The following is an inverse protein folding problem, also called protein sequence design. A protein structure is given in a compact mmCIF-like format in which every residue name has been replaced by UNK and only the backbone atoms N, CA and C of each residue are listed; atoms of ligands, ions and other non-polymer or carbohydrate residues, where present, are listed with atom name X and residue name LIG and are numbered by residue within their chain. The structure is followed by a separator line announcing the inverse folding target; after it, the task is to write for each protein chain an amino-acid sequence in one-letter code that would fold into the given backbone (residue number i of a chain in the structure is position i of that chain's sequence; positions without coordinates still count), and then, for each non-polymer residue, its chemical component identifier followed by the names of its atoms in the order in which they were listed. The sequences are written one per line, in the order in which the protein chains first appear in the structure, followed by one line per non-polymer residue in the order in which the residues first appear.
data_IF_723251047972
#
_entry.id   IF_723251047972
#
_cell.length_a   1.000
_cell.length_b   1.000
_cell.length_c   1.000
_cell.angle_alpha   90.00
_cell.angle_beta   90.00
_cell.angle_gamma   90.00
#
_symmetry.space_group_name_H-M   'P 1'
#
loop_
_entity.id
_entity.type
_entity.pdbx_description
1 polymer ?
#
# COMPACT_ATOMS: atom_id res chain seq x y z
N UNK A 1 -7.38 -23.10 4.17
CA UNK A 1 -8.86 -22.29 4.06
C UNK A 1 -8.20 -21.15 5.04
N UNK A 2 -8.55 -19.82 4.35
CA UNK A 2 -7.93 -18.57 4.86
C UNK A 2 -9.18 -18.06 6.16
N UNK A 3 -8.28 -18.10 7.38
CA UNK A 3 -8.81 -17.80 8.39
C UNK A 3 -9.91 -16.21 8.55
N UNK A 4 -11.17 -16.47 9.35
CA UNK A 4 -11.81 -15.06 8.74
C UNK A 4 -10.95 -13.73 9.25
N UNK A 5 -10.74 -13.82 10.44
CA UNK A 5 -10.07 -12.36 11.39
C UNK A 5 -8.87 -11.99 9.92
N UNK A 6 -8.46 -12.99 9.50
CA UNK A 6 -7.19 -12.99 8.42
C UNK A 6 -7.93 -12.06 7.30
N UNK A 7 -8.72 -12.77 6.74
CA UNK A 7 -9.70 -12.07 5.51
C UNK A 7 -10.21 -10.86 6.10
N UNK A 8 -10.82 -10.87 7.16
CA UNK A 8 -11.13 -9.16 7.81
C UNK A 8 -10.31 -8.31 7.49
N UNK A 9 -8.75 -8.58 7.93
CA UNK A 9 -7.81 -7.54 7.91
C UNK A 9 -7.39 -7.12 6.76
N UNK A 10 -7.32 -8.16 5.62
CA UNK A 10 -7.07 -7.74 4.30
C UNK A 10 -8.36 -7.05 3.69
N UNK A 11 -9.43 -7.26 3.51
CA UNK A 11 -10.18 -6.78 3.20
C UNK A 11 -10.75 -5.05 3.80
N UNK A 12 -9.87 -4.93 5.39
CA UNK A 12 -10.15 -3.49 6.03
C UNK A 12 -8.75 -3.13 4.73
N UNK A 13 -7.49 -4.35 5.05
CA UNK A 13 -6.60 -3.19 4.41
C UNK A 13 -6.96 -2.72 2.98
N UNK A 14 -7.35 -3.19 2.02
CA UNK A 14 -7.75 -2.80 0.82
C UNK A 14 -8.66 -1.62 0.94
N UNK A 15 -9.72 -1.69 1.44
CA UNK A 15 -11.06 -0.58 1.33
C UNK A 15 -10.42 0.46 2.03
N UNK A 16 -9.38 1.11 3.24
CA UNK A 16 -8.87 1.85 3.54
C UNK A 16 -7.75 2.16 2.69
N UNK A 17 -7.31 1.52 2.09
CA UNK A 17 -6.53 1.95 1.42
C UNK A 17 -6.52 3.00 0.17
N UNK A 18 -7.67 2.81 -0.55
CA UNK A 18 -8.46 3.44 -1.35
C UNK A 18 -8.61 4.67 -1.41
N UNK A 19 -9.38 4.87 -0.38
CA UNK A 19 -9.12 6.74 0.38
C UNK A 19 -7.79 7.11 0.28
N UNK A 20 -6.80 6.23 0.81
CA UNK A 20 -5.89 6.95 0.92
C UNK A 20 -4.94 7.31 0.27
N UNK A 21 -5.02 6.23 -0.96
CA UNK A 21 -4.15 6.06 -2.30
C UNK A 21 -4.97 7.52 -2.65
N UNK A 22 -6.23 7.95 -3.39
CA UNK A 22 -6.63 8.79 -3.33
C UNK A 22 -6.60 10.26 -3.17
N UNK A 23 -6.33 10.32 -2.17
CA UNK A 23 -6.51 11.48 -0.72
C UNK A 23 -5.24 12.06 -0.66
N UNK A 24 -4.23 11.44 -0.33
CA UNK A 24 -2.85 11.17 -0.03
C UNK A 24 -2.33 11.00 -0.92
N UNK A 25 -1.48 9.69 -1.51
CA UNK A 25 -0.59 9.19 -2.17
C UNK A 25 -0.61 9.70 -3.77
N UNK A 26 -1.65 10.13 -4.37
CA UNK A 26 -1.64 9.88 -5.31
C UNK A 26 -1.30 11.81 -5.76
N UNK A 27 -1.73 12.23 -4.67
CA UNK A 27 -1.11 13.89 -5.00
C UNK A 27 0.15 14.51 -5.23
N UNK A 28 1.40 13.92 -4.97
CA UNK A 28 2.73 14.30 -5.46
C UNK A 28 2.76 13.97 -7.15
N UNK A 29 2.35 12.78 -7.27
CA UNK A 29 2.35 12.40 -8.50
C UNK A 29 1.64 13.61 -9.62
N UNK A 30 0.05 13.22 -9.41
CA UNK A 30 -0.69 14.17 -10.24
C UNK A 30 -0.31 15.96 -10.38
N UNK A 31 -0.24 16.48 -9.09
CA UNK A 31 0.88 17.51 -9.52
C UNK A 31 1.71 17.94 -9.70
N UNK A 32 2.86 16.59 -9.95
CA UNK A 32 4.01 16.73 -10.66
C UNK A 32 3.68 16.99 -12.08
N UNK A 33 2.66 16.22 -12.62
CA UNK A 33 1.45 16.41 -13.81
C UNK A 33 1.12 17.49 -14.40
N UNK A 34 0.93 18.45 -13.21
CA UNK A 34 0.09 19.89 -13.73
C UNK A 34 -1.23 19.81 -13.17
N UNK A 35 -1.82 18.34 -12.70
CA UNK A 35 -3.57 18.13 -12.59
C UNK A 35 -3.61 18.94 -10.95
N UNK A 36 -4.36 19.50 -11.04
CA UNK A 36 -4.96 20.18 -9.81
C UNK A 36 -5.67 19.59 -8.41
N UNK A 37 -5.29 19.65 -7.02
CA UNK A 37 -6.08 18.97 -6.50
C UNK A 37 -7.04 19.68 -5.81
N UNK A 38 -8.18 19.26 -5.10
CA UNK A 38 -9.13 19.88 -4.00
C UNK A 38 -8.20 21.01 -2.96
N UNK A 39 -8.31 22.29 -2.34
CA UNK A 39 -7.72 22.56 -1.12
C UNK A 39 -7.55 22.05 -0.01
N UNK A 40 -8.64 21.24 0.09
CA UNK A 40 -8.60 20.57 1.04
C UNK A 40 -8.06 19.54 1.53
N UNK A 41 -7.67 18.69 0.25
CA UNK A 41 -7.22 17.47 0.22
C UNK A 41 -5.16 17.78 0.50
N UNK A 42 -5.19 19.13 -0.19
CA UNK A 42 -3.90 19.58 -0.41
C UNK A 42 -3.54 20.13 1.38
N UNK A 43 -4.52 20.11 1.89
CA UNK A 43 -4.28 20.96 3.42
C UNK A 43 -4.00 19.20 4.03
N UNK A 44 -4.87 18.39 3.76
CA UNK A 44 -4.56 17.25 4.43
C UNK A 44 -3.39 17.08 4.26
N UNK A 45 -3.13 16.84 3.12
CA UNK A 45 -1.32 16.34 2.60
C UNK A 45 -0.23 17.02 3.04
N UNK A 46 -0.49 18.44 3.76
CA UNK A 46 0.48 19.35 3.74
C UNK A 46 0.50 19.15 5.57
N UNK A 47 -0.79 18.85 6.16
CA UNK A 47 -1.14 18.62 7.54
C UNK A 47 -0.12 17.08 8.47
N UNK A 48 -0.23 16.05 6.93
CA UNK A 48 0.25 15.17 7.31
C UNK A 48 1.59 14.97 7.17
N UNK A 49 2.62 15.63 6.55
CA UNK A 49 3.98 15.64 5.90
C UNK A 49 4.25 16.70 7.58
N UNK A 50 3.54 17.92 7.77
CA UNK A 50 3.91 18.59 8.99
C UNK A 50 3.74 17.52 10.61
N UNK A 51 3.05 16.81 10.38
CA UNK A 51 2.88 15.76 11.61
C UNK A 51 3.30 14.73 11.95
N UNK A 52 4.00 14.12 10.61
CA UNK A 52 4.66 13.03 10.89
C UNK A 52 6.35 13.23 10.25
N UNK A 53 6.82 14.10 9.76
CA UNK A 53 7.94 14.84 9.24
C UNK A 53 8.00 13.82 7.94
N UNK A 54 6.83 13.61 7.24
CA UNK A 54 7.11 13.02 5.96
C UNK A 54 7.69 13.31 4.54
N UNK A 55 8.88 13.43 4.47
CA UNK A 55 9.73 14.29 3.88
C UNK A 55 10.06 13.31 2.44
N UNK A 56 9.58 12.45 2.32
CA UNK A 56 9.21 11.76 0.76
C UNK A 56 8.01 12.61 0.23
N UNK A 57 6.82 12.45 0.79
CA UNK A 57 5.45 13.52 0.38
C UNK A 57 6.14 14.85 0.08
N UNK A 58 6.38 15.26 0.77
CA UNK A 58 7.25 16.74 0.87
C UNK A 58 7.47 16.87 -0.44
N UNK A 59 9.02 16.10 -0.80
CA UNK A 59 9.82 16.51 -1.60
C UNK A 59 9.77 15.61 -2.92
N UNK A 60 9.13 14.67 -3.10
CA UNK A 60 8.97 13.89 -3.92
C UNK A 60 9.48 13.49 -5.34
N UNK A 61 10.96 12.65 -4.57
CA UNK A 61 11.95 12.78 -5.55
C UNK A 61 11.40 11.74 -6.44
N UNK A 62 12.17 11.36 -8.14
CA UNK A 62 11.62 10.74 -9.21
C UNK A 62 11.48 9.23 -8.83
N UNK A 63 12.21 8.99 -7.74
CA UNK A 63 12.30 7.18 -7.88
C UNK A 63 10.83 7.36 -7.30
N UNK A 64 10.64 7.77 -5.87
CA UNK A 64 9.22 7.97 -5.23
C UNK A 64 8.36 7.64 -6.22
N UNK A 65 8.09 9.25 -7.02
CA UNK A 65 6.84 9.22 -8.13
C UNK A 65 6.90 8.36 -8.76
N UNK A 66 8.02 7.72 -8.94
CA UNK A 66 7.58 5.89 -9.82
C UNK A 66 7.35 5.08 -9.34
N UNK A 67 7.38 5.11 -7.84
CA UNK A 67 6.58 3.99 -6.92
C UNK A 67 5.10 4.27 -6.60
N UNK A 68 4.93 5.77 -6.50
CA UNK A 68 3.16 6.45 -6.50
C UNK A 68 2.78 6.00 -7.97
N UNK A 69 3.53 6.28 -9.08
CA UNK A 69 2.79 5.61 -10.14
C UNK A 69 2.29 4.34 -10.45
N UNK A 70 2.90 3.68 -10.29
CA UNK A 70 2.59 2.18 -9.94
C UNK A 70 2.11 1.50 -8.90
N UNK A 71 1.85 2.41 -8.15
CA UNK A 71 0.37 2.34 -7.54
C UNK A 71 -0.80 2.66 -8.01
N UNK A 72 -1.23 3.80 -8.38
CA UNK A 72 -1.49 4.55 -9.22
C UNK A 72 -2.71 3.95 -10.29
N UNK A 73 -1.69 3.08 -11.11
CA UNK A 73 -2.15 2.35 -12.15
C UNK A 73 -2.22 1.28 -12.26
N UNK A 74 -1.75 0.71 -11.39
CA UNK A 74 -1.63 -0.96 -11.03
C UNK A 74 -2.11 -1.31 -9.96
N UNK A 75 -1.74 -0.95 -8.94
CA UNK A 75 -2.74 -1.29 -7.51
C UNK A 75 -3.58 -0.60 -7.28
N UNK A 76 -3.87 0.69 -7.66
CA UNK A 76 -5.29 1.19 -6.68
C UNK A 76 -6.71 0.74 -7.74
N UNK A 77 -6.35 0.07 -8.94
CA UNK A 77 -7.61 -1.04 -9.59
C UNK A 77 -8.02 -2.41 -9.39
N UNK A 78 -6.72 -2.49 -8.75
CA UNK A 78 -5.90 -3.97 -8.21
C UNK A 78 -6.78 -3.70 -6.73
N UNK A 79 -6.93 -2.79 -6.10
CA UNK A 79 -7.74 -2.65 -4.67
C UNK A 79 -9.54 -3.19 -5.00
N UNK A 80 -9.55 -2.81 -5.70
CA UNK A 80 -10.95 -2.98 -6.13
C UNK A 80 -11.20 -4.66 -6.44
N UNK A 81 -10.35 -5.29 -6.96
CA UNK A 81 -10.10 -6.68 -7.73
C UNK A 81 -10.13 -7.53 -6.41
N UNK A 82 -9.14 -7.26 -5.37
CA UNK A 82 -9.06 -7.51 -4.56
C UNK A 82 -10.19 -7.62 -3.34
N UNK A 83 -10.54 -6.69 -3.56
CA UNK A 83 -12.06 -6.43 -2.41
C UNK A 83 -13.07 -7.41 -3.18
N UNK A 84 -13.46 -7.50 -4.42
CA UNK A 84 -14.25 -8.08 -4.48
C UNK A 84 -14.11 -10.02 -4.67
N UNK A 85 -12.64 -10.07 -4.58
CA UNK A 85 -11.92 -11.63 -4.82
C UNK A 85 -11.99 -11.78 -3.09
N UNK A 86 -11.60 -11.48 -2.49
CA UNK A 86 -11.57 -11.48 -1.02
C UNK A 86 -13.05 -11.91 -0.33
N UNK A 87 -14.38 -11.27 -1.00
CA UNK A 87 -15.30 -11.02 -0.24
C UNK A 87 -16.30 -12.09 -0.93
N UNK A 88 -15.75 -12.52 -2.18
CA UNK A 88 -17.14 -13.61 -2.55
C UNK A 88 -15.85 -14.60 -2.89
N UNK A 89 -14.42 -14.94 -2.17
CA UNK A 89 -13.68 -15.81 -2.21
C UNK A 89 -13.57 -16.76 -3.50
N UNK A 90 -13.27 -15.77 -4.22
CA UNK A 90 -12.69 -16.35 -5.66
C UNK A 90 -11.37 -16.57 -5.73
N UNK A 91 -11.31 -18.13 -5.94
CA UNK A 91 -9.89 -18.81 -6.20
C UNK A 91 -9.14 -18.41 -7.20
N UNK A 92 -9.23 -17.72 -8.18
CA UNK A 92 -8.48 -17.05 -8.97
C UNK A 92 -8.09 -15.69 -8.59
N UNK A 93 -8.16 -14.89 -7.38
CA UNK A 93 -7.85 -14.18 -6.86
C UNK A 93 -6.60 -14.46 -6.48
N UNK A 94 -6.01 -15.46 -5.55
CA UNK A 94 -5.23 -16.01 -5.28
C UNK A 94 -3.71 -15.45 -5.89
N UNK A 95 -3.43 -16.00 -6.72
CA UNK A 95 -1.94 -15.54 -7.79
C UNK A 95 -1.76 -14.15 -7.75
N UNK A 96 -3.40 -13.18 -8.13
CA UNK A 96 -3.11 -11.91 -8.21
C UNK A 96 -2.36 -11.65 -6.77
N UNK A 97 -2.97 -11.70 -5.93
CA UNK A 97 -2.92 -11.59 -4.21
C UNK A 97 -1.30 -11.70 -3.95
N UNK A 98 -0.82 -12.83 -4.46
CA UNK A 98 0.81 -12.99 -4.11
C UNK A 98 1.59 -11.98 -5.02
N UNK A 99 1.29 -11.84 -5.92
CA UNK A 99 1.75 -10.74 -6.97
C UNK A 99 2.04 -9.65 -6.56
N UNK A 100 0.93 -8.99 -6.25
CA UNK A 100 0.72 -7.57 -5.10
C UNK A 100 1.11 -7.65 -4.14
N UNK A 101 1.02 -8.68 -3.33
CA UNK A 101 1.75 -8.30 -1.57
C UNK A 101 3.42 -8.55 -1.60
N UNK A 102 3.40 -9.34 -3.14
CA UNK A 102 5.26 -9.24 -2.78
C UNK A 102 5.55 -7.96 -3.83
N UNK A 103 5.13 -7.56 -4.71
CA UNK A 103 5.37 -6.46 -5.49
C UNK A 103 5.18 -4.85 -4.17
N UNK A 104 4.62 -4.93 -3.40
CA UNK A 104 4.28 -3.81 -2.49
C UNK A 104 5.12 -4.09 -1.36
N UNK A 105 5.06 -5.06 -0.76
CA UNK A 105 6.33 -5.43 0.34
C UNK A 105 7.90 -4.98 -0.37
N UNK A 106 8.43 -5.51 -1.78
CA UNK A 106 9.06 -4.40 -2.64
C UNK A 106 9.67 -3.03 -2.60
N UNK A 107 8.27 -2.16 -2.90
CA UNK A 107 8.21 -1.07 -3.12
C UNK A 107 8.78 -0.23 -1.48
N UNK A 108 8.35 -0.58 -0.37
CA UNK A 108 8.41 -0.27 0.50
C UNK A 108 10.10 -0.50 1.33
N UNK A 109 10.84 -1.37 0.50
CA UNK A 109 12.45 -1.54 0.87
C UNK A 109 13.05 -0.14 0.60
N UNK A 110 12.99 0.07 -0.63
CA UNK A 110 13.51 1.57 -0.35
C UNK A 110 12.88 3.01 0.09
N UNK A 111 11.58 2.99 0.82
CA UNK A 111 10.90 3.65 1.27
C UNK A 111 11.10 3.48 2.95
N UNK A 112 11.21 2.51 3.61
CA UNK A 112 11.60 2.78 4.76
C UNK A 112 12.91 2.54 5.00
N UNK A 113 14.15 2.08 3.70
CA UNK A 113 15.44 2.89 3.95
C UNK A 113 15.74 3.98 3.66
N UNK A 114 15.08 4.53 2.61
CA UNK A 114 15.25 6.08 3.06
C UNK A 114 15.00 6.69 4.44
N UNK A 115 14.23 6.06 5.08
CA UNK A 115 13.73 6.57 6.44
C UNK A 115 14.98 6.04 7.68
N UNK A 116 15.46 4.82 7.31
CA UNK A 116 16.63 4.71 8.17
C UNK A 116 17.78 5.55 8.25
N UNK A 117 18.52 5.36 7.10
CA UNK A 117 18.90 6.30 6.13
C UNK A 117 19.54 7.45 6.56
N UNK A 118 18.22 8.72 6.42
CA UNK A 118 17.89 9.84 6.58
C UNK A 118 18.79 10.33 8.08
N UNK A 119 19.27 11.68 8.02
CA UNK A 119 19.81 12.14 9.61
C UNK A 119 18.82 12.85 10.51
N UNK A 120 19.25 12.98 11.26
CA UNK A 120 18.73 13.88 12.09
C UNK A 120 18.99 15.64 12.31
N UNK A 121 18.21 16.29 11.82
CA UNK A 121 18.37 17.68 11.79
C UNK A 121 17.54 18.42 11.31
N UNK A 122 17.93 19.82 10.78
CA UNK A 122 17.03 20.71 10.09
C UNK A 122 16.87 20.69 8.42
N UNK A 123 17.26 19.75 7.71
CA UNK A 123 18.06 19.60 6.62
C UNK A 123 17.04 19.03 6.06
N UNK A 124 16.86 18.97 4.54
CA UNK A 124 15.79 18.61 3.17
C UNK A 124 16.54 17.27 3.25
N UNK A 125 14.85 16.32 3.56
CA UNK A 125 15.42 14.50 3.71
C UNK A 125 15.93 14.49 5.23
N UNK A 126 15.63 15.21 5.78
CA UNK A 126 16.13 14.90 7.68
C UNK A 126 14.42 14.55 8.33
N UNK A 127 14.87 14.30 9.86
CA UNK A 127 13.86 14.05 10.71
C UNK A 127 14.05 14.92 11.48
N UNK A 128 13.33 15.98 12.14
CA UNK A 128 13.64 16.54 13.43
C UNK A 128 13.70 16.14 14.68
N UNK A 129 13.50 14.95 14.53
CA UNK A 129 13.97 13.90 16.06
C UNK A 129 13.73 12.34 15.41
N UNK A 130 14.81 11.76 16.46
CA UNK A 130 14.49 10.09 16.12
C UNK A 130 12.98 9.60 16.80
N UNK A 131 12.45 10.23 17.39
CA UNK A 131 11.18 10.32 17.68
C UNK A 131 10.01 9.84 16.49
N UNK A 132 10.27 10.89 15.57
CA UNK A 132 9.52 11.67 14.16
C UNK A 132 9.50 10.16 13.41
N UNK A 133 11.24 10.03 13.22
CA UNK A 133 11.65 8.21 12.20
C UNK A 133 10.66 7.42 13.04
N UNK A 134 11.10 7.37 13.98
CA UNK A 134 9.98 5.97 14.53
C UNK A 134 8.42 6.20 14.29
N UNK A 135 7.93 6.71 14.83
CA UNK A 135 6.25 7.52 14.31
C UNK A 135 6.23 7.04 12.67
N UNK A 136 7.03 7.83 11.83
CA UNK A 136 6.67 7.42 10.54
C UNK A 136 6.80 6.18 10.04
N UNK A 137 7.77 5.32 10.15
CA UNK A 137 8.41 3.74 10.32
C UNK A 137 6.84 2.94 10.63
N UNK A 138 6.44 3.90 12.26
CA UNK A 138 5.38 2.84 12.04
C UNK A 138 4.21 2.79 11.40
N UNK A 139 3.65 4.19 11.03
CA UNK A 139 2.93 4.78 10.33
C UNK A 139 3.04 3.93 8.69
N UNK A 140 4.04 3.56 7.97
CA UNK A 140 4.57 2.81 7.42
C UNK A 140 4.71 1.48 7.22
N UNK A 141 4.89 0.85 8.67
CA UNK A 141 4.96 -0.32 9.34
C UNK A 141 3.86 -1.17 8.40
N UNK A 142 2.07 -1.24 8.58
CA UNK A 142 1.27 -1.77 7.92
C UNK A 142 1.00 -2.20 6.77
N UNK A 143 1.55 -1.22 5.70
CA UNK A 143 2.00 -1.28 4.40
C UNK A 143 2.83 -2.19 3.69
N UNK A 144 4.03 -2.78 4.59
CA UNK A 144 4.73 -3.54 4.63
C UNK A 144 4.21 -5.23 4.93
N UNK A 145 3.81 -4.75 6.37
CA UNK A 145 3.90 -6.20 6.79
C UNK A 145 2.23 -7.06 6.54
N UNK A 146 0.92 -6.32 6.33
CA UNK A 146 -0.06 -6.65 5.60
C UNK A 146 0.23 -6.96 4.33
N UNK A 147 1.13 -6.38 3.10
CA UNK A 147 1.25 -7.37 2.21
C UNK A 147 2.27 -8.57 2.31
N UNK A 148 3.24 -8.52 3.08
CA UNK A 148 3.57 -9.90 3.45
C UNK A 148 3.07 -10.70 3.87
N UNK A 149 1.63 -10.61 4.57
CA UNK A 149 1.59 -11.98 5.33
C UNK A 149 0.45 -11.96 4.28
N UNK A 150 -0.22 -11.07 3.28
CA UNK A 150 -1.31 -11.47 2.34
C UNK A 150 -0.46 -12.76 1.21
N UNK A 151 1.01 -12.02 1.02
CA UNK A 151 1.69 -13.08 -0.47
C UNK A 151 2.06 -14.59 0.30
N UNK A 152 2.15 -14.29 2.18
CA UNK A 152 2.68 -15.43 2.93
C UNK A 152 1.26 -16.77 2.87
N UNK A 153 0.18 -16.15 3.47
CA UNK A 153 -1.24 -16.53 3.59
C UNK A 153 -1.26 -17.21 2.11
N UNK A 154 -1.34 -16.77 1.24
CA UNK A 154 -1.97 -16.96 -0.65
C UNK A 154 -0.96 -18.53 -1.25
N UNK A 155 0.64 -17.53 -0.43
CA UNK A 155 1.83 -18.72 -1.29
C UNK A 155 1.82 -20.20 -0.38
N UNK A 156 1.61 -19.92 0.78
CA UNK A 156 1.72 -21.50 1.61
C UNK A 156 0.43 -22.01 1.49
N UNK A 157 -0.87 -21.82 1.25
CA UNK A 157 -2.29 -22.08 1.10
C UNK A 157 -2.17 -22.52 -0.37
N UNK A 158 -2.61 -23.82 -1.05
CA UNK A 158 -2.42 -24.19 -2.38
C UNK A 158 -4.42 -23.67 -2.40
N UNK A 159 -5.09 -23.80 -1.54
CA UNK A 159 -6.54 -23.50 -1.32
C UNK A 159 -7.03 -22.65 -0.64
N UNK A 160 -6.54 -21.33 -0.28
CA UNK A 160 -7.19 -20.72 0.39
C UNK A 160 -8.40 -20.64 0.33
N UNK A 161 -9.08 -20.26 -0.27
CA UNK A 161 -10.44 -20.24 -0.51
C UNK A 161 -11.54 -21.79 -0.84
N UNK A 162 -10.83 -22.45 -0.68
CA UNK A 162 -11.55 -24.38 -0.55
C UNK A 162 -11.40 -24.85 -2.19
N UNK A 163 -11.57 -26.10 -2.34
CA UNK A 163 -11.14 -26.41 -3.34
C UNK A 163 -11.99 -25.85 -4.40
N UNK A 164 -11.28 -26.19 -5.73
CA UNK A 164 -11.73 -25.29 -6.69
C UNK A 164 -13.68 -26.15 -7.28
N UNK A 165 -14.84 -25.80 -7.87
CA UNK A 165 -15.56 -26.79 -7.69
C UNK A 165 -15.62 -27.82 -8.83
N UNK A 166 -15.59 -28.98 -8.33
CA UNK A 166 -15.81 -30.33 -9.29
C UNK A 166 -16.47 -29.96 -10.95
N UNK A 167 -15.66 -29.71 -12.28
CA UNK A 167 -15.92 -30.26 -13.16
C UNK A 167 -16.99 -30.97 -13.23
N UNK A 168 -17.96 -30.63 -13.66
CA UNK A 168 -19.37 -31.54 -14.16
C UNK A 168 -18.84 -32.22 -15.23
N UNK A 169 -18.55 -33.56 -14.71
CA UNK A 169 -18.43 -34.55 -16.39
C UNK A 169 -19.65 -34.45 -17.04
N UNK A 170 -18.93 -33.81 -18.80
CA UNK A 170 -20.00 -33.89 -19.10
C UNK A 170 -20.55 -35.14 -19.69
N UNK A 171 -21.11 -35.71 -19.27
CA UNK A 171 -22.26 -37.14 -19.78
C UNK A 171 -22.71 -37.00 -21.32
#
# INVERSE_FOLDING_TARGET
MLPEPLRCVFLVYFATHVPVTLCIDAQPLLASLGVAYPEALQALLRWHCAANDDFLMRSAPAWFLSLLAVEIVAQLPFFFVALYGLAQRRAWVRAPLIAYGAHVATTLVPILGAFLAAPVGDGDGSFRSEAKRWVLIAIYAPYFLVPMLIAAAMGLDAAPFGPPPKAKKQA
#
